data_IF_639434615194
#
_entry.id   IF_639434615194
#
_cell.length_a   1.000
_cell.length_b   1.000
_cell.length_c   1.000
_cell.angle_alpha   90.00
_cell.angle_beta   90.00
_cell.angle_gamma   90.00
#
_symmetry.space_group_name_H-M   'P 1'
#
loop_
_entity.id
_entity.type
_entity.pdbx_description
1 polymer ?
#
# COMPACT_ATOMS: atom_id res chain seq x y z
N UNK A 1 -4.68 -31.76 3.00
CA UNK A 1 -3.74 -30.68 2.68
C UNK A 1 -4.34 -30.34 0.97
N UNK A 2 -5.02 -28.95 1.73
CA UNK A 2 -5.91 -28.27 0.08
C UNK A 2 -4.32 -27.41 -0.08
N UNK A 3 -4.19 -27.56 -1.48
CA UNK A 3 -3.01 -26.69 -1.99
C UNK A 3 -4.18 -25.71 -2.57
N UNK A 4 -4.07 -24.45 -1.98
CA UNK A 4 -4.88 -23.28 -2.25
C UNK A 4 -3.60 -22.41 -3.49
N UNK A 5 -4.36 -21.72 -4.40
CA UNK A 5 -3.41 -21.30 -5.42
C UNK A 5 -2.66 -19.80 -4.58
N UNK A 6 -1.36 -19.50 -4.86
CA UNK A 6 -0.33 -19.33 -4.99
C UNK A 6 -1.23 -17.44 -5.06
N UNK A 7 -2.31 -17.58 -5.17
CA UNK A 7 -3.11 -16.12 -6.23
C UNK A 7 -3.35 -15.42 -4.14
N UNK A 8 -3.51 -16.11 -3.60
CA UNK A 8 -4.16 -15.72 -2.43
C UNK A 8 -3.16 -14.94 -1.48
N UNK A 9 -2.31 -14.68 -1.72
CA UNK A 9 -0.71 -14.82 -0.90
C UNK A 9 -0.24 -12.93 -1.78
N UNK A 10 -1.04 -12.23 -1.32
CA UNK A 10 -0.52 -10.67 -2.04
C UNK A 10 -1.03 -10.14 -0.21
N UNK A 11 0.42 -9.58 -0.28
CA UNK A 11 0.44 -8.67 0.87
C UNK A 11 -0.17 -7.36 0.88
N UNK A 12 -1.03 -7.22 -0.19
CA UNK A 12 -1.54 -6.05 -0.73
C UNK A 12 -2.43 -6.33 -2.17
N UNK A 13 -4.27 -6.67 -1.31
CA UNK A 13 -4.69 -7.47 -2.66
C UNK A 13 -5.46 -6.33 -2.89
N UNK A 14 -6.15 -6.29 -4.64
CA UNK A 14 -7.01 -5.69 -4.97
C UNK A 14 -8.13 -4.73 -4.36
N UNK A 15 -8.96 -5.77 -3.67
CA UNK A 15 -9.99 -5.49 -2.83
C UNK A 15 -9.65 -4.48 -1.77
N UNK A 16 -8.40 -4.68 -1.52
CA UNK A 16 -8.24 -3.65 -0.31
C UNK A 16 -7.28 -2.36 -0.83
N UNK A 17 -7.00 -1.98 -2.24
CA UNK A 17 -6.26 -0.96 -2.65
C UNK A 17 -7.14 -0.18 -3.58
N UNK A 18 -8.46 -0.84 -3.91
CA UNK A 18 -9.44 -0.01 -5.02
C UNK A 18 -10.12 0.66 -4.16
N UNK A 19 -10.61 0.63 -3.29
CA UNK A 19 -11.33 1.41 -1.98
C UNK A 19 -10.67 2.60 -1.83
N UNK A 20 -9.33 2.40 -1.38
CA UNK A 20 -8.01 3.16 -0.61
C UNK A 20 -7.91 3.80 -1.74
N UNK A 21 -8.00 3.99 -2.98
CA UNK A 21 -7.38 4.80 -4.32
C UNK A 21 -8.72 5.63 -4.63
N UNK A 22 -9.53 4.90 -4.39
CA UNK A 22 -10.84 5.71 -4.51
C UNK A 22 -11.11 6.80 -3.51
N UNK A 23 -11.00 6.55 -1.95
CA UNK A 23 -10.91 7.84 -1.22
C UNK A 23 -10.00 9.10 -1.08
N UNK A 24 -8.84 8.46 -1.57
CA UNK A 24 -7.82 9.22 -2.22
C UNK A 24 -8.60 10.14 -3.10
N UNK A 25 -8.75 9.65 -4.39
CA UNK A 25 -9.17 10.59 -5.62
C UNK A 25 -10.52 11.41 -5.27
N UNK A 26 -11.44 11.04 -4.67
CA UNK A 26 -12.70 11.39 -4.08
C UNK A 26 -11.82 13.01 -3.50
N UNK A 27 -10.87 12.76 -2.32
CA UNK A 27 -10.48 13.70 -1.43
C UNK A 27 -9.19 13.97 -2.11
N UNK A 28 -8.62 14.21 -3.48
CA UNK A 28 -7.08 14.69 -4.06
C UNK A 28 -7.05 16.37 -3.78
N UNK A 29 -7.82 16.94 -3.74
CA UNK A 29 -7.31 18.46 -3.11
C UNK A 29 -7.37 18.70 -1.56
N UNK A 30 -7.26 17.70 -0.62
CA UNK A 30 -7.20 18.11 0.49
C UNK A 30 -6.02 17.19 0.52
N UNK A 31 -5.69 15.83 -0.44
CA UNK A 31 -4.10 15.21 -0.22
C UNK A 31 -3.31 15.91 -0.32
N UNK A 32 -3.35 16.79 -1.94
CA UNK A 32 -2.11 17.51 -2.81
C UNK A 32 -2.31 18.17 -1.81
N UNK A 33 -2.82 19.41 -1.39
CA UNK A 33 -2.29 20.39 -0.35
C UNK A 33 -1.84 20.12 0.80
N UNK A 34 -1.43 18.91 0.88
CA UNK A 34 -1.56 18.34 2.46
C UNK A 34 0.38 17.71 2.16
N UNK A 35 0.03 17.28 1.27
CA UNK A 35 1.61 17.02 0.47
C UNK A 35 2.74 17.76 0.03
N UNK A 36 2.41 18.80 -0.18
CA UNK A 36 2.99 19.91 -0.64
C UNK A 36 3.51 20.88 0.99
N UNK A 37 3.10 20.12 1.80
CA UNK A 37 3.51 20.41 3.60
C UNK A 37 4.01 19.62 4.45
N UNK A 38 3.26 18.26 4.45
CA UNK A 38 3.89 17.20 5.36
C UNK A 38 3.24 15.92 5.33
N UNK A 39 2.24 15.64 4.40
CA UNK A 39 1.46 14.15 4.36
C UNK A 39 2.16 12.96 4.39
N UNK A 40 3.22 12.86 4.02
CA UNK A 40 4.03 11.58 3.93
C UNK A 40 4.21 11.06 5.84
N UNK A 41 4.39 11.76 6.73
CA UNK A 41 4.34 11.14 7.73
C UNK A 41 3.19 11.28 8.45
N UNK A 42 1.82 11.92 8.21
CA UNK A 42 0.33 11.19 9.26
C UNK A 42 -0.30 10.30 8.31
N UNK A 43 0.04 10.13 6.79
CA UNK A 43 -0.63 8.97 6.17
C UNK A 43 0.46 7.90 6.42
N UNK A 44 2.03 7.82 6.95
CA UNK A 44 2.43 6.24 7.36
C UNK A 44 2.16 5.89 8.78
N UNK A 45 1.71 6.97 9.59
CA UNK A 45 1.39 6.73 10.99
C UNK A 45 -0.10 5.93 10.78
N UNK A 46 -1.22 6.69 9.79
CA UNK A 46 -2.46 5.67 9.65
C UNK A 46 -1.90 3.86 8.89
N UNK A 47 -0.99 4.36 8.01
CA UNK A 47 -1.18 2.91 7.32
C UNK A 47 -0.10 2.13 8.44
N UNK A 48 0.33 2.33 9.57
CA UNK A 48 1.26 1.89 10.34
C UNK A 48 0.21 1.08 11.49
N UNK A 49 -1.04 1.80 11.56
CA UNK A 49 -1.77 1.53 12.71
C UNK A 49 -2.64 0.41 11.80
N UNK A 50 -2.83 0.76 10.82
CA UNK A 50 -3.77 -0.36 10.01
C UNK A 50 -3.05 -1.60 9.86
N UNK A 51 -1.78 -1.41 10.07
CA UNK A 51 -0.67 -2.44 9.62
C UNK A 51 -0.59 -3.49 10.65
N UNK A 52 -0.57 -3.69 11.82
CA UNK A 52 -0.55 -4.40 12.77
C UNK A 52 -1.43 -5.72 12.75
N UNK A 53 -2.81 -5.46 12.30
CA UNK A 53 -3.91 -6.48 12.62
C UNK A 53 -3.83 -7.62 11.06
N UNK A 54 -3.30 -6.54 9.60
CA UNK A 54 -3.49 -7.27 8.43
C UNK A 54 -2.16 -7.44 8.16
N UNK A 55 -1.45 -6.86 8.35
CA UNK A 55 0.44 -7.10 7.50
C UNK A 55 1.07 -8.75 8.54
N UNK A 56 0.74 -8.54 9.74
CA UNK A 56 1.61 -9.25 10.67
C UNK A 56 1.56 -10.46 9.96
N UNK A 57 -0.38 -11.27 10.77
CA UNK A 57 -0.52 -12.14 10.23
C UNK A 57 -0.17 -12.74 8.51
N UNK A 58 0.44 -11.97 7.84
CA UNK A 58 0.52 -12.40 6.39
C UNK A 58 2.05 -12.41 6.21
N UNK A 59 2.88 -11.39 6.72
CA UNK A 59 4.24 -11.78 7.08
C UNK A 59 4.94 -13.15 7.91
N UNK A 60 4.04 -13.56 9.01
CA UNK A 60 4.14 -14.91 9.70
C UNK A 60 3.67 -16.01 8.51
N UNK A 61 2.59 -15.92 7.70
CA UNK A 61 3.05 -16.79 6.90
C UNK A 61 3.76 -16.95 5.43
N UNK A 62 4.66 -15.65 5.23
CA UNK A 62 5.23 -16.21 4.76
C UNK A 62 7.08 -16.20 5.41
N UNK A 63 7.03 -16.66 6.39
CA UNK A 63 8.41 -16.83 6.93
C UNK A 63 9.20 -15.29 7.37
N UNK A 64 8.40 -14.16 7.40
CA UNK A 64 9.52 -13.14 8.06
C UNK A 64 9.80 -13.06 9.54
N UNK A 65 10.70 -13.38 9.43
CA UNK A 65 11.65 -13.02 10.72
C UNK A 65 10.95 -12.01 12.06
N UNK A 66 10.37 -12.14 13.10
CA UNK A 66 9.75 -11.34 14.06
C UNK A 66 10.64 -9.89 13.97
N UNK A 67 12.07 -10.03 13.81
CA UNK A 67 12.92 -8.53 13.93
C UNK A 67 12.89 -8.24 12.47
N UNK A 68 12.55 -8.75 11.62
CA UNK A 68 12.72 -8.08 10.32
C UNK A 68 11.70 -7.68 9.87
N UNK A 69 10.39 -7.76 10.72
CA UNK A 69 8.78 -7.36 10.35
C UNK A 69 8.71 -6.42 9.80
N UNK A 70 9.32 -5.41 10.97
CA UNK A 70 8.77 -4.08 11.13
C UNK A 70 9.86 -2.92 9.89
N UNK A 71 11.00 -3.81 9.61
CA UNK A 71 11.68 -3.46 8.00
C UNK A 71 10.72 -3.41 6.69
N UNK A 72 10.57 -4.82 6.78
CA UNK A 72 10.20 -5.18 5.68
C UNK A 72 8.74 -4.98 5.37
N UNK A 73 7.66 -4.42 6.47
CA UNK A 73 6.89 -3.67 6.50
C UNK A 73 6.65 -1.69 6.19
N UNK A 74 8.31 -1.56 6.93
CA UNK A 74 8.37 0.26 6.05
C UNK A 74 8.50 -0.11 4.63
N UNK A 75 9.33 -0.83 4.44
CA UNK A 75 9.72 -0.80 2.89
C UNK A 75 8.63 -0.54 2.06
N UNK A 76 7.37 -1.34 2.51
CA UNK A 76 6.03 -2.33 1.81
C UNK A 76 5.07 -0.75 1.59
N UNK A 77 5.26 -0.42 2.99
CA UNK A 77 4.33 1.14 3.22
C UNK A 77 4.99 2.34 2.63
N UNK A 78 6.14 2.56 2.09
CA UNK A 78 6.92 3.55 1.91
C UNK A 78 7.09 3.62 0.38
N UNK A 79 7.19 2.18 -0.33
CA UNK A 79 6.73 2.03 -1.75
C UNK A 79 5.96 2.31 -2.05
N UNK A 80 4.60 1.82 -1.36
CA UNK A 80 2.83 2.40 -1.75
C UNK A 80 2.97 3.66 -2.12
N UNK A 81 3.17 4.24 -0.61
CA UNK A 81 3.21 6.03 -0.49
C UNK A 81 3.97 6.48 -1.79
N UNK A 82 4.88 6.32 -2.01
CA UNK A 82 5.51 6.78 -3.40
C UNK A 82 4.84 6.56 -4.56
N UNK A 83 4.02 5.45 -4.65
CA UNK A 83 3.64 5.45 -6.16
C UNK A 83 2.10 6.80 -6.22
N UNK A 84 1.80 6.45 -4.68
CA UNK A 84 0.36 7.15 -4.55
C UNK A 84 0.56 8.50 -4.70
N UNK A 85 1.52 9.65 -3.77
CA UNK A 85 2.27 10.53 -4.38
C UNK A 85 2.21 11.21 -5.70
N UNK A 86 3.25 10.10 -6.33
CA UNK A 86 3.14 10.38 -7.96
C UNK A 86 2.09 10.55 -8.25
N UNK A 87 0.93 9.77 -8.16
CA UNK A 87 -0.06 9.36 -8.98
C UNK A 87 -0.93 10.83 -8.50
N UNK A 88 -0.97 11.97 -7.31
CA UNK A 88 -1.36 12.86 -6.53
C UNK A 88 -1.03 14.12 -7.18
N UNK A 89 0.35 14.06 -7.25
CA UNK A 89 1.18 14.68 -8.48
C UNK A 89 0.28 15.21 -9.77
N UNK A 90 0.15 14.36 -10.42
CA UNK A 90 -0.77 13.87 -11.83
C UNK A 90 -2.26 14.14 -11.50
N UNK A 91 -2.84 14.36 -10.49
CA UNK A 91 -3.79 15.12 -9.85
C UNK A 91 -4.70 13.79 -9.99
N UNK A 92 -4.46 12.60 -9.75
CA UNK A 92 -4.57 11.19 -9.84
C UNK A 92 -5.36 10.65 -11.11
N UNK A 93 -4.58 11.30 -12.39
CA UNK A 93 -4.81 11.71 -13.90
C UNK A 93 -4.89 9.79 -14.28
N UNK A 94 -4.07 8.62 -13.81
CA UNK A 94 -4.62 7.46 -14.28
C UNK A 94 -5.69 7.05 -13.57
N UNK A 95 -6.47 5.73 -14.41
CA UNK A 95 -7.45 5.01 -14.10
C UNK A 95 -7.11 4.11 -12.41
N UNK A 96 -7.86 3.76 -11.76
CA UNK A 96 -7.49 2.79 -10.37
C UNK A 96 -7.00 1.51 -11.16
N UNK A 97 -7.87 1.21 -12.30
CA UNK A 97 -7.65 -0.34 -12.84
C UNK A 97 -6.55 0.00 -13.50
N UNK A 98 -5.55 0.52 -13.62
CA UNK A 98 -4.13 1.42 -14.65
C UNK A 98 -3.57 1.10 -12.90
N UNK A 99 -3.53 1.98 -11.84
CA UNK A 99 -3.01 1.61 -10.82
C UNK A 99 -2.29 0.70 -9.98
N UNK A 100 -3.64 -0.40 -9.66
CA UNK A 100 -3.85 -1.41 -8.99
C UNK A 100 -2.57 -2.50 -9.59
N UNK A 101 -2.24 -2.57 -10.95
CA UNK A 101 -1.21 -3.59 -11.79
C UNK A 101 0.20 -2.96 -11.14
N UNK A 102 0.30 -1.95 -11.31
CA UNK A 102 1.41 -0.86 -11.34
C UNK A 102 2.06 -1.43 -9.91
N UNK A 103 1.27 -1.12 -8.56
CA UNK A 103 1.32 -1.05 -7.30
C UNK A 103 1.81 -2.48 -6.90
N UNK A 104 1.13 -3.78 -7.22
CA UNK A 104 1.14 -5.31 -7.50
C UNK A 104 2.22 -5.79 -7.70
N UNK A 105 2.92 -4.81 -9.32
CA UNK A 105 4.13 -5.30 -9.36
C UNK A 105 5.33 -5.09 -8.90
N UNK A 106 5.23 -3.77 -8.41
CA UNK A 106 6.59 -2.94 -7.60
C UNK A 106 6.29 -3.48 -6.40
N UNK A 107 5.29 -4.33 -5.33
CA UNK A 107 5.43 -4.77 -4.60
C UNK A 107 5.88 -6.47 -4.86
N UNK A 108 5.75 -7.33 -5.66
CA UNK A 108 6.20 -8.52 -6.03
C UNK A 108 7.82 -8.23 -6.13
N UNK A 109 8.35 -7.44 -6.77
CA UNK A 109 9.97 -7.01 -7.01
C UNK A 109 10.51 -6.60 -6.13
N UNK A 110 10.29 -5.88 -5.36
CA UNK A 110 11.28 -5.31 -4.07
C UNK A 110 11.50 -6.55 -3.22
#
# INVERSE_FOLDING_TARGET
>A
MQNRPLDEFHLITPEYLTPYLTYIKEHRRIFKATVEQTSTLRMTDAYQKLNCHVFTPILNRFGVPPEDQKYVMKFHISGLMAIVNEWLKEDCRDSIEHLVPVIRRCIKQG
#
